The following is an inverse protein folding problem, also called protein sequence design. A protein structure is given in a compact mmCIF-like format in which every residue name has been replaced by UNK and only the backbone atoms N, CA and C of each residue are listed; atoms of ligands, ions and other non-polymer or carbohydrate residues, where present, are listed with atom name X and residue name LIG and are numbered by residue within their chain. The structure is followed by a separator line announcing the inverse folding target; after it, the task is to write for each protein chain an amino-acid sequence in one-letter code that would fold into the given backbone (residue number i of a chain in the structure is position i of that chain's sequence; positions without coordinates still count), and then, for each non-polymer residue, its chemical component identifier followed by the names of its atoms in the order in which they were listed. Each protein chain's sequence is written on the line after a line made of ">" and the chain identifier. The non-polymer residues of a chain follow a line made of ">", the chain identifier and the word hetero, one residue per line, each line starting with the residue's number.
data_IF_455944553624
#
_entry.id   IF_455944553624
#
_cell.length_a   1.000
_cell.length_b   1.000
_cell.length_c   1.000
_cell.angle_alpha   90.00
_cell.angle_beta   90.00
_cell.angle_gamma   90.00
#
_symmetry.space_group_name_H-M   'P 1'
#
loop_
_entity.id
_entity.type
_entity.pdbx_description
1 polymer ?
#
# COMPACT_ATOMS: atom_id res chain seq x y z
N UNK A 1 16.82 29.74 7.74
CA UNK A 1 16.29 28.73 7.02
C UNK A 1 15.92 27.32 7.42
N UNK A 2 17.90 27.07 7.70
CA UNK A 2 18.18 25.63 8.58
C UNK A 2 17.56 25.51 9.94
N UNK A 3 17.73 26.39 11.09
CA UNK A 3 17.07 26.04 11.95
C UNK A 3 15.70 25.72 11.95
N UNK A 4 14.70 26.37 11.32
CA UNK A 4 13.38 25.78 11.28
C UNK A 4 13.15 24.33 10.83
N UNK A 5 13.98 24.05 9.87
CA UNK A 5 13.77 22.75 9.15
C UNK A 5 14.68 21.27 10.43
N UNK A 6 14.96 21.79 11.21
CA UNK A 6 16.02 21.26 12.47
C UNK A 6 14.43 21.47 13.25
N UNK A 7 14.25 21.75 13.96
CA UNK A 7 13.13 22.34 14.56
C UNK A 7 11.90 21.48 14.26
N UNK A 8 11.40 21.39 13.09
CA UNK A 8 10.67 20.63 12.87
C UNK A 8 10.82 19.18 12.15
N UNK A 9 12.14 18.77 12.02
CA UNK A 9 12.40 17.49 12.32
C UNK A 9 12.50 17.36 13.71
N UNK A 10 13.01 17.48 14.26
CA UNK A 10 13.13 17.26 15.89
C UNK A 10 11.39 16.91 16.46
N UNK A 11 10.55 17.87 16.13
CA UNK A 11 8.96 17.91 16.74
C UNK A 11 8.54 16.44 16.17
N UNK A 12 8.97 16.34 14.64
CA UNK A 12 8.32 14.89 13.85
C UNK A 12 8.69 13.75 14.13
N UNK A 13 9.83 13.68 15.11
CA UNK A 13 10.72 12.54 15.40
C UNK A 13 10.18 12.50 17.06
N UNK A 14 9.58 13.54 17.42
CA UNK A 14 8.91 13.51 19.23
C UNK A 14 7.41 12.92 18.66
N UNK A 15 6.83 13.48 17.85
CA UNK A 15 5.13 12.77 17.27
C UNK A 15 5.50 11.30 17.37
N UNK A 16 6.19 10.73 16.53
CA UNK A 16 6.09 9.55 16.28
C UNK A 16 6.50 8.58 17.39
N UNK A 17 7.54 8.95 17.96
CA UNK A 17 8.11 8.33 18.86
C UNK A 17 6.62 7.90 20.09
N UNK A 18 5.88 9.09 20.20
CA UNK A 18 4.55 9.13 21.13
C UNK A 18 3.32 8.23 20.25
N UNK A 19 3.72 8.41 18.81
CA UNK A 19 2.69 7.17 18.28
C UNK A 19 2.91 5.87 18.46
N UNK A 20 4.50 5.47 18.32
CA UNK A 20 4.93 4.07 18.68
C UNK A 20 4.89 4.18 20.01
N UNK A 21 4.72 4.65 20.79
CA UNK A 21 4.10 4.24 22.59
C UNK A 21 2.85 3.91 22.29
N UNK A 22 1.64 4.74 21.74
CA UNK A 22 0.24 3.99 21.99
C UNK A 22 -0.08 2.91 20.98
N UNK A 23 0.90 2.26 20.23
CA UNK A 23 0.53 1.44 18.99
C UNK A 23 1.11 0.00 19.79
N UNK A 24 0.34 -0.64 19.47
CA UNK A 24 0.69 -2.41 19.24
C UNK A 24 2.31 -2.75 18.18
N UNK A 25 2.83 -3.67 18.27
CA UNK A 25 3.92 -4.31 17.73
C UNK A 25 3.29 -4.43 16.03
N UNK A 26 2.17 -4.72 15.75
CA UNK A 26 1.99 -4.65 14.23
C UNK A 26 1.80 -3.43 13.71
N UNK A 27 1.33 -2.50 14.37
CA UNK A 27 1.05 -1.43 13.59
C UNK A 27 2.78 -0.67 13.80
N UNK A 28 3.44 -0.62 14.70
CA UNK A 28 4.73 -0.29 14.85
C UNK A 28 5.36 -0.93 13.39
N UNK A 29 5.22 -2.04 13.36
CA UNK A 29 6.03 -2.36 11.87
C UNK A 29 5.68 -2.05 10.62
N UNK A 30 4.07 -1.41 10.38
CA UNK A 30 3.65 -1.02 9.01
C UNK A 30 3.84 0.20 9.15
N UNK A 31 4.07 1.14 10.48
CA UNK A 31 4.85 2.38 10.59
C UNK A 31 6.41 2.18 10.06
N UNK A 32 6.77 1.47 10.24
CA UNK A 32 8.33 1.74 9.95
C UNK A 32 9.00 1.00 8.01
N UNK A 33 7.70 0.83 8.05
CA UNK A 33 7.56 0.00 6.64
C UNK A 33 7.57 0.85 5.90
N UNK A 34 6.28 1.86 6.37
CA UNK A 34 6.04 3.06 5.42
C UNK A 34 6.69 4.55 5.18
N UNK A 35 7.47 4.18 6.41
CA UNK A 35 8.99 5.11 6.12
C UNK A 35 10.22 4.78 5.36
N UNK A 36 10.16 3.40 4.62
CA UNK A 36 11.51 3.11 3.94
C UNK A 36 11.34 3.74 2.79
N UNK A 37 12.90 3.86 2.57
CA UNK A 37 12.80 4.97 1.01
C UNK A 37 11.48 4.31 -0.26
N UNK A 38 11.18 5.18 -0.92
CA UNK A 38 10.16 4.82 -2.06
C UNK A 38 9.10 4.55 -1.37
N UNK A 39 8.70 3.81 -0.67
CA UNK A 39 7.06 3.54 0.22
C UNK A 39 6.27 4.49 -0.14
N UNK A 40 6.64 5.91 -0.12
CA UNK A 40 5.42 6.78 -0.30
C UNK A 40 5.48 7.30 -1.97
N UNK A 41 6.20 6.46 -2.77
CA UNK A 41 6.40 7.54 -3.86
C UNK A 41 4.78 7.70 -4.52
N UNK A 42 4.26 6.51 -4.40
CA UNK A 42 2.70 6.89 -4.80
C UNK A 42 2.22 7.81 -4.53
N UNK A 43 2.19 8.53 -3.18
CA UNK A 43 1.20 9.27 -2.72
C UNK A 43 1.83 10.93 -3.60
N UNK A 44 3.40 10.90 -3.99
CA UNK A 44 3.60 12.14 -4.64
C UNK A 44 3.90 12.00 -5.99
N UNK A 45 3.24 10.76 -6.93
CA UNK A 45 3.23 10.41 -8.25
C UNK A 45 2.52 11.60 -8.69
N UNK A 46 2.54 12.36 -9.78
CA UNK A 46 1.78 13.35 -10.78
C UNK A 46 1.00 12.41 -11.30
N UNK A 47 -0.60 12.77 -10.99
CA UNK A 47 -1.52 12.09 -11.76
C UNK A 47 -1.64 12.22 -13.51
N UNK A 48 -0.57 11.61 -14.11
CA UNK A 48 -1.04 11.78 -15.39
C UNK A 48 -1.53 10.59 -15.86
N UNK A 49 -2.64 10.49 -16.70
CA UNK A 49 -4.07 10.22 -16.95
C UNK A 49 -3.57 9.29 -18.23
N UNK A 50 -2.75 9.29 -19.18
CA UNK A 50 -2.07 9.11 -20.17
C UNK A 50 -0.98 7.68 -19.91
N UNK A 51 -0.55 7.92 -18.64
CA UNK A 51 -0.14 6.76 -17.96
C UNK A 51 -0.38 5.22 -17.23
N UNK A 52 -1.72 6.33 -17.03
CA UNK A 52 -2.45 5.05 -16.22
C UNK A 52 -2.19 5.58 -14.69
N UNK A 53 -1.35 6.55 -14.23
CA UNK A 53 -0.68 6.94 -12.71
C UNK A 53 -1.65 8.22 -12.22
N UNK A 54 -3.56 7.66 -12.66
CA UNK A 54 -4.65 8.27 -11.70
C UNK A 54 -5.12 7.38 -11.22
N UNK A 55 -5.43 6.98 -9.63
CA UNK A 55 -6.52 7.04 -8.73
C UNK A 55 -7.72 7.61 -8.72
N UNK A 56 -8.70 6.87 -9.02
CA UNK A 56 -10.11 7.86 -8.88
C UNK A 56 -10.31 8.02 -6.99
N UNK A 57 -11.26 8.36 -6.02
CA UNK A 57 -11.28 8.85 -4.75
C UNK A 57 -11.41 7.49 -4.26
N UNK A 58 -11.79 6.08 -4.52
CA UNK A 58 -12.32 5.29 -4.07
C UNK A 58 -11.06 4.47 -3.97
N UNK A 59 -10.11 4.36 -4.97
CA UNK A 59 -8.63 3.52 -5.06
C UNK A 59 -7.91 3.86 -4.11
N UNK A 60 -8.01 5.36 -4.13
CA UNK A 60 -7.09 6.61 -3.42
C UNK A 60 -7.12 5.83 -2.27
N UNK A 61 -8.19 5.91 -1.62
CA UNK A 61 -8.94 5.54 0.12
C UNK A 61 -8.58 4.10 0.33
N UNK A 62 -8.44 3.05 -0.70
CA UNK A 62 -8.51 2.16 -0.02
C UNK A 62 -7.07 1.16 -0.35
N UNK A 63 -6.56 2.29 -1.02
CA UNK A 63 -4.73 2.10 -1.11
C UNK A 63 -4.02 2.84 -0.07
N UNK A 64 -4.99 3.65 1.12
CA UNK A 64 -4.07 4.41 2.33
C UNK A 64 -4.69 3.59 3.18
N UNK A 65 -5.55 2.80 3.30
CA UNK A 65 -6.34 1.51 4.19
C UNK A 65 -5.28 0.49 3.83
N UNK A 66 -4.93 0.16 2.63
CA UNK A 66 -3.94 -1.37 2.71
C UNK A 66 -2.61 -0.88 2.97
N UNK A 67 -2.28 0.58 3.23
CA UNK A 67 -1.10 0.88 3.44
C UNK A 67 -0.77 0.98 4.99
N UNK A 68 -1.66 1.22 5.34
CA UNK A 68 -1.88 1.07 6.80
C UNK A 68 -2.75 0.11 7.57
N UNK A 69 -2.53 -0.68 7.05
CA UNK A 69 -3.63 -2.01 7.56
C UNK A 69 -4.96 -1.99 7.79
N UNK A 70 -5.65 -0.96 7.62
CA UNK A 70 -6.96 -0.41 7.77
C UNK A 70 -7.94 -1.34 7.06
N UNK A 71 -8.91 -1.61 7.47
CA UNK A 71 -10.49 -1.93 6.86
C UNK A 71 -11.09 -1.23 5.91
N UNK A 72 -10.90 -1.88 5.30
CA UNK A 72 -11.41 -1.08 3.54
C UNK A 72 -12.83 -1.14 4.06
N UNK A 73 -13.70 0.11 3.83
CA UNK A 73 -15.06 -0.09 4.03
C UNK A 73 -16.05 -0.44 2.85
N UNK A 74 -16.77 -1.08 3.54
CA UNK A 74 -17.60 -2.22 2.79
C UNK A 74 -17.29 -3.16 2.18
N UNK A 75 -16.50 -3.69 2.40
CA UNK A 75 -15.73 -4.99 2.85
C UNK A 75 -16.57 -5.90 3.38
N UNK A 76 -17.32 -7.30 2.69
CA UNK A 76 -17.92 -8.01 3.45
C UNK A 76 -17.65 -8.72 4.61
N UNK A 77 -17.99 -8.91 5.35
CA UNK A 77 -17.49 -9.31 6.73
C UNK A 77 -17.04 -11.03 6.93
N UNK A 78 -17.57 -11.42 5.72
CA UNK A 78 -16.94 -13.10 5.60
C UNK A 78 -17.03 -13.47 3.84
N UNK A 79 -15.86 -13.97 4.06
CA UNK A 79 -15.36 -14.63 2.12
C UNK A 79 -16.66 -15.61 1.98
N UNK A 80 -16.69 -16.10 0.42
CA UNK A 80 -17.20 -16.99 -0.08
C UNK A 80 -16.81 -18.47 0.29
N UNK A 81 -15.53 -18.48 1.31
CA UNK A 81 -14.99 -19.73 1.57
C UNK A 81 -15.72 -19.96 3.38
N UNK A 82 -16.52 -18.99 3.77
CA UNK A 82 -17.40 -18.75 4.90
C UNK A 82 -16.08 -18.47 6.09
N UNK A 83 -15.14 -18.20 5.67
CA UNK A 83 -13.82 -17.38 6.69
C UNK A 83 -14.05 -15.85 6.73
N UNK A 84 -13.73 -15.74 8.09
CA UNK A 84 -13.67 -14.27 8.47
C UNK A 84 -13.05 -13.50 7.34
N UNK A 85 -13.47 -12.13 6.48
CA UNK A 85 -12.94 -11.73 5.34
C UNK A 85 -12.29 -10.51 6.45
N UNK A 86 -10.92 -10.31 5.92
CA UNK A 86 -10.08 -9.29 6.00
C UNK A 86 -8.70 -9.25 4.88
N UNK A 87 -7.80 -8.52 5.43
CA UNK A 87 -7.24 -8.24 4.00
C UNK A 87 -5.99 -9.12 3.80
N UNK A 88 -5.57 -10.11 4.75
CA UNK A 88 -4.58 -10.74 4.38
C UNK A 88 -5.25 -12.10 3.74
N UNK A 89 -6.58 -12.54 4.59
CA UNK A 89 -7.28 -13.38 3.73
C UNK A 89 -7.99 -13.31 2.27
N UNK A 90 -8.29 -12.19 2.06
CA UNK A 90 -8.75 -11.81 0.82
C UNK A 90 -7.45 -12.09 -0.24
N UNK A 91 -6.17 -11.68 0.08
CA UNK A 91 -5.02 -11.73 -0.99
C UNK A 91 -4.53 -12.97 -1.39
N UNK A 92 -5.03 -13.76 0.00
CA UNK A 92 -4.28 -15.37 0.00
C UNK A 92 -5.72 -16.74 -0.73
N UNK A 93 -6.87 -16.32 -0.41
CA UNK A 93 -8.15 -16.63 -0.39
C UNK A 93 -8.36 -17.43 -1.95
N UNK A 94 -7.96 -18.44 -2.77
CA UNK A 94 -7.53 -19.43 -3.31
C UNK A 94 -9.17 -19.73 -3.99
N UNK A 95 -10.65 -19.44 -3.12
CA UNK A 95 -11.78 -19.28 -4.01
C UNK A 95 -11.54 -17.98 -4.35
N UNK A 96 -11.42 -17.27 -4.22
CA UNK A 96 -11.56 -15.73 -5.11
C UNK A 96 -10.90 -15.30 -6.11
N UNK A 97 -9.97 -16.31 -6.58
CA UNK A 97 -9.66 -16.22 -7.91
C UNK A 97 -8.38 -14.96 -8.15
N UNK A 98 -7.81 -14.27 -7.07
CA UNK A 98 -7.08 -13.25 -6.41
C UNK A 98 -5.85 -13.56 -6.92
N UNK A 99 -5.43 -15.14 -5.75
CA UNK A 99 -4.29 -15.32 -6.22
C UNK A 99 -3.56 -15.86 -7.66
N UNK A 100 -4.44 -16.19 -8.50
CA UNK A 100 -4.42 -16.72 -9.78
C UNK A 100 -4.18 -14.98 -10.57
N UNK A 101 -4.73 -14.10 -10.52
CA UNK A 101 -5.08 -12.98 -11.38
C UNK A 101 -3.89 -11.76 -10.94
N UNK A 102 -3.51 -11.83 -9.41
CA UNK A 102 -1.89 -11.29 -9.26
C UNK A 102 -1.00 -11.65 -10.02
N UNK A 103 -1.06 -12.85 -9.74
CA UNK A 103 0.32 -14.07 -10.40
C UNK A 103 0.04 -14.07 -12.40
N UNK A 104 -1.10 -13.99 -12.42
CA UNK A 104 -1.26 -13.68 -13.88
C UNK A 104 -0.57 -12.02 -14.40
N UNK A 105 -1.04 -11.01 -13.61
CA UNK A 105 -0.80 -9.81 -13.73
C UNK A 105 0.63 -9.36 -13.60
N UNK A 106 1.36 -9.71 -12.51
CA UNK A 106 3.21 -9.49 -12.16
C UNK A 106 3.25 -10.60 -14.17
N UNK A 107 3.09 -11.83 -14.20
CA UNK A 107 4.05 -12.30 -15.03
C UNK A 107 3.80 -11.61 -16.54
N UNK A 108 2.63 -11.06 -17.04
CA UNK A 108 2.08 -10.17 -18.10
C UNK A 108 3.33 -8.90 -18.23
N UNK A 109 2.93 -8.32 -17.02
CA UNK A 109 3.96 -6.50 -16.64
C UNK A 109 5.57 -7.34 -17.08
N UNK A 110 6.16 -8.70 -16.55
CA UNK A 110 7.64 -8.78 -16.45
C UNK A 110 7.62 -9.52 -18.35
N UNK A 111 6.71 -10.20 -18.88
CA UNK A 111 6.72 -10.21 -20.26
C UNK A 111 6.73 -9.51 -21.32
N UNK A 112 6.08 -7.85 -20.75
CA UNK A 112 5.91 -6.75 -21.10
C UNK A 112 7.63 -5.54 -21.08
N UNK A 113 8.09 -6.08 -19.85
CA UNK A 113 9.24 -5.57 -19.60
C UNK A 113 10.01 -6.26 -20.97
N UNK A 114 9.93 -7.39 -20.95
CA UNK A 114 10.88 -8.29 -21.27
C UNK A 114 11.33 -8.26 -22.83
N UNK A 115 9.98 -7.98 -23.56
CA UNK A 115 10.01 -7.39 -24.91
C UNK A 115 10.62 -5.86 -25.14
N UNK A 116 9.93 -5.26 -23.96
CA UNK A 116 11.09 -4.03 -24.57
C UNK A 116 12.45 -3.68 -24.14
N UNK A 117 12.85 -4.52 -23.55
CA UNK A 117 14.43 -5.00 -23.19
C UNK A 117 15.09 -5.42 -24.19
N UNK A 118 14.20 -6.72 -24.84
CA UNK A 118 15.12 -7.52 -25.51
C UNK A 118 14.47 -7.02 -27.48
N UNK A 119 13.83 -6.49 -27.64
CA UNK A 119 13.49 -5.68 -28.87
C UNK A 119 12.82 -7.15 -29.35
N UNK A 120 12.43 -7.93 -29.07
CA UNK A 120 11.79 -9.29 -30.20
C UNK A 120 10.20 -8.88 -30.00
#
# INVERSE_FOLDING_TARGET
>A
MLQLNMRKRERLKEEREEICELVDSKMKRILDLSEEKGSGAWLTALPIQSLGYTLNKQEFRDSVCLRYGWNIPNTPSYCQCKAENNIDHTLNCKLGGYVAMRHNRIRDVEAALMREVCQI
#
